data_IF_423481082081
#
_entry.id   IF_423481082081
#
_cell.length_a   1.000
_cell.length_b   1.000
_cell.length_c   1.000
_cell.angle_alpha   90.00
_cell.angle_beta   90.00
_cell.angle_gamma   90.00
#
_symmetry.space_group_name_H-M   'P 1'
#
loop_
_entity.id
_entity.type
_entity.pdbx_description
1 polymer ?
#
# COMPACT_ATOMS: atom_id res chain seq x y z
N UNK A 1 27.12 35.34 -10.91
CA UNK A 1 26.53 35.19 -9.82
C UNK A 1 24.77 35.71 -9.33
N UNK A 2 24.25 35.09 -9.77
CA UNK A 2 22.63 35.60 -9.31
C UNK A 2 21.95 34.88 -8.11
N UNK A 3 22.08 35.88 -6.99
CA UNK A 3 21.17 35.54 -5.78
C UNK A 3 19.95 35.47 -6.02
N UNK A 4 18.94 34.45 -6.19
CA UNK A 4 17.60 34.34 -5.96
C UNK A 4 16.94 35.22 -4.55
N UNK A 5 15.53 35.65 -5.12
CA UNK A 5 14.89 36.63 -4.28
C UNK A 5 14.64 35.84 -3.10
N UNK A 6 14.58 36.48 -1.37
CA UNK A 6 14.15 35.65 -0.49
C UNK A 6 12.89 35.32 -0.40
N UNK A 7 11.94 35.67 -1.36
CA UNK A 7 10.50 35.03 -1.45
C UNK A 7 10.85 33.09 -2.10
N UNK A 8 11.50 33.35 -2.83
CA UNK A 8 11.20 31.62 -3.45
C UNK A 8 11.84 30.86 -1.78
N UNK A 9 12.82 30.94 -1.21
CA UNK A 9 12.72 30.51 0.19
C UNK A 9 11.83 30.51 0.68
N UNK A 10 10.88 31.35 1.44
CA UNK A 10 9.85 30.96 2.48
C UNK A 10 8.86 30.13 2.01
N UNK A 11 8.69 29.94 0.39
CA UNK A 11 7.98 28.48 0.16
C UNK A 11 8.36 27.44 0.68
N UNK A 12 9.90 27.05 0.19
CA UNK A 12 10.32 25.74 0.85
C UNK A 12 10.77 25.88 2.09
N UNK A 13 10.52 26.75 3.14
CA UNK A 13 10.63 26.36 4.41
C UNK A 13 8.96 26.37 5.20
N UNK A 14 7.72 26.41 4.04
CA UNK A 14 6.40 26.61 4.60
C UNK A 14 6.19 24.88 4.33
N UNK A 15 6.60 23.90 3.74
CA UNK A 15 6.76 22.80 3.28
C UNK A 15 6.92 21.50 4.87
N UNK A 16 7.51 22.03 5.86
CA UNK A 16 8.12 21.63 6.69
C UNK A 16 6.93 21.27 8.23
N UNK A 17 5.71 22.27 7.86
CA UNK A 17 5.52 22.32 8.94
C UNK A 17 3.21 21.34 8.89
N UNK A 18 2.97 20.73 8.21
CA UNK A 18 2.18 19.98 8.32
C UNK A 18 2.66 18.79 8.87
N UNK A 19 1.66 18.18 10.10
CA UNK A 19 1.47 17.41 11.08
C UNK A 19 1.30 15.78 9.80
N UNK A 20 0.18 16.89 8.48
CA UNK A 20 -0.31 16.13 7.67
C UNK A 20 0.56 14.89 6.99
N UNK A 21 2.15 14.94 6.40
CA UNK A 21 2.81 14.20 6.26
C UNK A 21 3.50 13.36 7.57
N UNK A 22 4.10 12.33 7.07
CA UNK A 22 5.06 11.51 7.66
C UNK A 22 6.69 12.38 7.72
N UNK A 23 7.19 12.49 8.51
CA UNK A 23 8.90 12.71 8.57
C UNK A 23 9.48 11.91 7.64
N UNK A 24 9.31 10.76 7.53
CA UNK A 24 9.77 10.05 6.48
C UNK A 24 9.15 9.92 5.41
N UNK A 25 8.45 10.32 5.11
CA UNK A 25 7.31 10.06 3.52
C UNK A 25 8.32 11.33 2.48
N UNK A 26 9.00 9.96 1.79
CA UNK A 26 9.73 10.98 0.54
C UNK A 26 8.80 10.79 -0.64
N UNK A 27 7.90 10.76 -0.78
CA UNK A 27 6.97 10.60 -1.90
C UNK A 27 6.40 12.04 -2.38
N UNK A 28 6.04 12.13 -3.54
CA UNK A 28 5.09 13.77 -3.69
C UNK A 28 3.85 14.20 -2.74
N UNK A 29 3.90 15.43 -2.06
CA UNK A 29 3.09 15.65 -1.17
C UNK A 29 1.96 16.36 -2.36
N UNK A 30 0.95 15.19 -1.73
CA UNK A 30 -0.28 15.72 -2.55
C UNK A 30 -1.55 15.14 -1.61
N UNK A 31 -2.57 16.24 -1.54
CA UNK A 31 -3.82 15.82 -1.29
C UNK A 31 -3.97 14.79 -0.37
N UNK A 32 -4.26 13.56 -1.75
CA UNK A 32 -4.49 12.43 -1.43
C UNK A 32 -2.88 11.65 -0.61
N UNK A 33 -2.18 11.67 -0.60
CA UNK A 33 -1.08 11.55 0.60
C UNK A 33 -0.83 12.40 1.95
N UNK A 34 -1.58 13.24 1.93
CA UNK A 34 -1.60 13.90 3.32
C UNK A 34 -2.90 13.23 4.43
N UNK A 35 -2.54 13.57 5.19
CA UNK A 35 -3.67 12.86 6.71
C UNK A 35 -4.94 13.66 6.04
N UNK A 36 -6.07 12.95 6.30
CA UNK A 36 -7.02 13.75 6.70
C UNK A 36 -7.66 14.01 8.34
N UNK A 37 -7.05 14.91 8.71
CA UNK A 37 -6.90 15.16 10.09
C UNK A 37 -8.21 15.24 10.96
N UNK A 38 -9.18 15.81 10.07
CA UNK A 38 -10.52 16.02 10.20
C UNK A 38 -11.14 15.08 11.07
N UNK A 39 -10.56 13.83 10.49
CA UNK A 39 -11.73 12.34 10.51
C UNK A 39 -11.30 11.90 12.29
N UNK A 40 -12.64 10.95 12.78
CA UNK A 40 -12.63 10.72 14.12
C UNK A 40 -12.04 9.75 13.92
N UNK A 41 -11.38 8.86 15.04
CA UNK A 41 -11.39 7.31 14.90
C UNK A 41 -11.83 6.16 14.32
N UNK A 42 -13.16 6.44 14.52
CA UNK A 42 -14.13 5.53 13.81
C UNK A 42 -13.97 5.79 12.63
N UNK A 43 -14.06 6.74 11.81
CA UNK A 43 -13.80 7.21 10.39
C UNK A 43 -12.75 6.95 9.78
N UNK A 44 -11.19 6.81 10.30
CA UNK A 44 -9.60 6.12 10.10
C UNK A 44 -10.45 5.13 9.39
N UNK A 45 -10.00 4.92 8.08
CA UNK A 45 -9.79 3.17 7.44
C UNK A 45 -8.33 3.03 7.87
N UNK A 46 -6.96 3.71 8.14
CA UNK A 46 -6.05 3.40 8.18
C UNK A 46 -5.28 2.89 9.54
N UNK A 47 -4.78 1.60 9.74
CA UNK A 47 -4.15 1.12 11.01
C UNK A 47 -2.55 0.78 10.78
N UNK A 48 -1.77 1.04 12.16
CA UNK A 48 -0.81 0.80 12.54
C UNK A 48 -0.12 -0.39 13.04
N UNK A 49 0.59 -1.17 12.75
CA UNK A 49 0.48 -2.74 13.07
C UNK A 49 1.88 -2.68 13.32
N UNK A 50 2.25 -3.15 14.57
CA UNK A 50 3.71 -3.59 15.10
C UNK A 50 3.94 -4.71 15.95
N UNK A 51 5.77 -5.07 15.64
CA UNK A 51 5.32 -6.07 16.27
C UNK A 51 5.33 -7.31 15.50
N UNK A 52 5.56 -6.60 14.28
CA UNK A 52 5.47 -7.95 13.08
C UNK A 52 7.24 -8.65 13.09
N UNK A 53 7.36 -9.86 12.82
CA UNK A 53 8.85 -10.45 12.05
C UNK A 53 9.79 -9.46 11.25
N UNK A 54 11.20 -9.00 11.50
CA UNK A 54 11.91 -8.24 10.72
C UNK A 54 11.92 -8.25 9.75
N UNK A 55 11.61 -9.75 8.89
CA UNK A 55 11.55 -10.00 7.65
C UNK A 55 9.85 -10.60 7.58
N UNK A 56 9.48 -9.58 7.46
CA UNK A 56 7.71 -10.14 7.18
C UNK A 56 7.92 -9.81 6.05
N UNK A 57 7.03 -10.56 5.37
CA UNK A 57 6.94 -10.10 3.90
C UNK A 57 4.61 -9.59 3.49
N UNK A 58 4.34 -9.32 2.29
CA UNK A 58 3.41 -8.60 2.29
C UNK A 58 2.48 -9.90 2.08
N UNK A 59 2.52 -11.08 1.67
CA UNK A 59 1.86 -12.25 2.00
C UNK A 59 1.73 -13.13 2.99
N UNK A 60 3.09 -12.70 3.33
CA UNK A 60 2.33 -13.04 5.52
C UNK A 60 1.34 -12.26 6.09
N UNK A 61 1.99 -11.06 5.74
CA UNK A 61 0.80 -9.84 6.40
C UNK A 61 -0.51 -10.40 5.83
N UNK A 62 -0.69 -10.01 4.50
CA UNK A 62 -2.41 -10.05 4.34
C UNK A 62 -2.96 -11.42 4.71
N UNK A 63 -2.09 -12.44 4.81
CA UNK A 63 -2.72 -13.90 4.70
C UNK A 63 -3.17 -14.07 6.25
N UNK A 64 -2.39 -13.03 7.43
CA UNK A 64 -3.30 -12.94 8.65
C UNK A 64 -3.95 -12.25 8.20
N UNK A 65 -4.70 -11.44 7.97
CA UNK A 65 -5.36 -10.48 7.41
C UNK A 65 -6.94 -11.04 6.75
N UNK A 66 -7.87 -12.14 7.40
CA UNK A 66 -8.51 -12.65 6.31
C UNK A 66 -9.64 -12.32 6.98
N UNK A 67 -11.24 -12.48 6.42
CA UNK A 67 -12.26 -11.94 6.65
C UNK A 67 -12.67 -10.62 7.30
N UNK A 68 -11.99 -9.80 6.81
CA UNK A 68 -12.18 -8.41 7.23
C UNK A 68 -12.76 -7.68 6.98
N UNK A 69 -12.37 -7.66 5.45
CA UNK A 69 -12.78 -6.27 4.44
C UNK A 69 -11.59 -5.85 3.36
N UNK A 70 -12.17 -5.21 2.52
CA UNK A 70 -11.15 -5.50 1.57
C UNK A 70 -9.82 -4.09 1.76
N UNK A 71 -8.76 -4.30 1.38
CA UNK A 71 -7.55 -3.27 1.81
C UNK A 71 -7.10 -2.70 0.65
N UNK A 72 -7.47 -1.67 0.48
CA UNK A 72 -6.84 -0.80 -0.48
C UNK A 72 -5.35 -0.35 -0.39
N UNK A 73 -4.94 -0.54 0.20
CA UNK A 73 -3.47 -0.50 0.27
C UNK A 73 -2.53 -0.75 1.58
N UNK A 74 -1.08 -1.55 1.14
CA UNK A 74 -0.46 -2.29 2.26
C UNK A 74 1.34 -1.36 2.38
N UNK A 75 1.46 -1.20 3.27
CA UNK A 75 3.01 -0.56 3.05
C UNK A 75 3.80 -1.47 4.57
N UNK A 76 5.14 -1.86 3.74
CA UNK A 76 5.56 -2.98 5.27
C UNK A 76 7.17 -1.66 5.67
N UNK A 77 7.16 -1.54 6.70
CA UNK A 77 8.57 -0.96 7.27
C UNK A 77 9.38 -1.33 8.00
N UNK A 78 10.48 -1.94 7.08
CA UNK A 78 11.26 -3.22 8.33
C UNK A 78 12.06 -2.48 9.16
N UNK A 79 12.60 -3.59 10.07
CA UNK A 79 13.39 -2.73 11.02
C UNK A 79 14.55 -2.39 10.89
N UNK A 80 15.31 -0.97 11.45
CA UNK A 80 16.89 -0.91 11.16
C UNK A 80 17.86 -2.17 12.07
N UNK A 81 16.91 -2.28 12.72
CA UNK A 81 17.88 -3.25 13.62
C UNK A 81 19.00 -2.55 14.47
N UNK A 82 18.50 -1.52 14.81
CA UNK A 82 19.59 -0.39 16.09
C UNK A 82 18.45 0.04 16.89
N UNK A 83 17.16 0.35 16.28
CA UNK A 83 16.51 1.23 17.33
C UNK A 83 15.19 0.09 17.17
N UNK A 84 14.74 -0.47 16.33
CA UNK A 84 13.69 -0.96 16.48
C UNK A 84 14.00 -2.94 15.71
N UNK A 85 13.69 -3.84 16.20
CA UNK A 85 14.12 -5.24 16.29
C UNK A 85 13.03 -5.69 15.69
N UNK A 86 11.86 -5.63 15.44
CA UNK A 86 10.60 -5.87 14.88
C UNK A 86 10.34 -4.89 13.63
N UNK A 87 9.55 -5.29 12.64
CA UNK A 87 8.81 -4.47 11.54
C UNK A 87 7.42 -4.08 12.16
N UNK A 88 7.03 -2.91 11.65
CA UNK A 88 5.56 -2.63 11.38
C UNK A 88 5.11 -2.06 9.81
N UNK A 89 3.85 -2.13 9.78
CA UNK A 89 3.24 -2.03 9.17
C UNK A 89 1.81 -1.22 8.98
N UNK A 90 1.80 0.04 7.81
CA UNK A 90 0.53 0.07 7.25
C UNK A 90 -0.31 -0.55 7.01
N UNK A 91 -1.73 -0.65 7.34
CA UNK A 91 -2.56 -1.00 6.38
C UNK A 91 -3.64 -0.50 6.46
N UNK A 92 -4.51 -0.14 5.60
CA UNK A 92 -5.32 1.10 4.82
C UNK A 92 -6.46 0.14 4.45
N UNK A 93 -7.96 -0.03 4.76
CA UNK A 93 -9.00 -0.72 4.04
C UNK A 93 -9.83 0.04 3.32
N UNK A 94 -10.80 -0.52 2.57
CA UNK A 94 -11.31 0.75 1.53
C UNK A 94 -12.71 1.59 2.68
N UNK A 95 -13.07 0.81 3.47
CA UNK A 95 -14.29 1.23 4.16
C UNK A 95 -14.16 1.31 6.12
N UNK A 96 -14.52 2.03 6.89
CA UNK A 96 -13.87 2.33 8.04
C UNK A 96 -14.50 1.18 8.75
N UNK A 97 -15.68 0.51 8.57
CA UNK A 97 -15.74 -0.57 9.38
C UNK A 97 -15.03 -1.73 9.66
N UNK A 98 -14.20 -2.01 8.23
CA UNK A 98 -13.37 -2.90 8.46
C UNK A 98 -12.02 -2.73 9.00
N UNK A 99 -11.68 -1.59 9.14
CA UNK A 99 -10.59 -0.97 9.88
C UNK A 99 -10.86 -1.42 11.42
N UNK A 100 -12.12 -0.84 11.89
CA UNK A 100 -12.65 -1.38 13.06
C UNK A 100 -12.82 -2.57 13.57
N UNK A 101 -13.64 -3.87 12.33
CA UNK A 101 -13.45 -5.06 12.79
C UNK A 101 -12.12 -5.62 13.26
N UNK A 102 -10.88 -5.32 12.38
CA UNK A 102 -9.86 -5.68 12.32
C UNK A 102 -9.63 -5.28 13.93
N UNK A 103 -9.57 -4.22 14.30
CA UNK A 103 -8.65 -3.48 15.88
C UNK A 103 -9.58 -4.36 16.53
N UNK A 104 -10.89 -4.18 16.55
CA UNK A 104 -11.64 -5.20 17.72
C UNK A 104 -11.58 -6.49 17.35
N UNK A 105 -11.01 -7.03 16.53
CA UNK A 105 -10.41 -8.55 16.31
C UNK A 105 -9.31 -8.76 16.98
N UNK A 106 -7.84 -7.52 17.46
CA UNK A 106 -7.11 -7.89 17.43
C UNK A 106 -7.03 -7.74 19.33
N UNK A 107 -7.69 -7.27 19.66
CA UNK A 107 -8.04 -7.13 21.11
C UNK A 107 -9.06 -8.32 22.01
N UNK A 108 -10.08 -9.32 20.67
CA UNK A 108 -10.36 -10.52 21.17
C UNK A 108 -9.82 -11.47 20.56
N UNK A 109 -9.23 -11.62 19.66
CA UNK A 109 -8.25 -12.44 19.14
C UNK A 109 -6.78 -12.19 18.92
N UNK A 110 -6.06 -12.92 19.23
CA UNK A 110 -4.52 -12.72 18.99
C UNK A 110 -4.21 -13.35 17.56
N UNK A 111 -4.00 -12.24 16.81
CA UNK A 111 -3.17 -12.17 15.52
C UNK A 111 -1.81 -12.47 16.02
N UNK A 112 -1.02 -13.52 15.20
CA UNK A 112 -0.02 -14.21 15.71
C UNK A 112 0.26 -14.69 13.97
N UNK A 113 1.86 -14.14 13.82
CA UNK A 113 2.79 -14.09 12.46
C UNK A 113 3.76 -14.91 13.33
N UNK A 114 3.87 -16.03 12.67
CA UNK A 114 5.32 -16.90 13.46
C UNK A 114 5.10 -16.85 15.25
N UNK A 115 6.02 -16.31 15.29
CA UNK A 115 5.69 -16.60 16.90
C UNK A 115 5.68 -15.11 17.39
N UNK A 116 5.69 -14.18 16.37
CA UNK A 116 5.03 -12.68 17.07
C UNK A 116 3.60 -12.66 17.02
N UNK A 117 3.42 -12.20 18.70
CA UNK A 117 1.88 -11.46 18.50
C UNK A 117 1.97 -9.73 18.00
N UNK A 118 1.31 -9.69 16.77
CA UNK A 118 0.64 -8.25 16.14
C UNK A 118 -0.13 -7.59 16.99
N UNK A 119 0.60 -6.11 16.97
CA UNK A 119 -0.22 -5.39 18.26
C UNK A 119 -0.85 -4.20 17.02
N UNK A 120 -2.13 -4.12 17.06
CA UNK A 120 -2.69 -3.03 16.18
C UNK A 120 -3.32 -2.06 16.76
N UNK A 121 -3.37 -0.37 15.72
CA UNK A 121 -3.28 0.39 16.65
C UNK A 121 -4.07 1.23 15.14
N UNK A 122 -4.80 2.47 15.57
CA UNK A 122 -5.37 3.87 15.16
C UNK A 122 -3.80 4.08 13.97
N UNK A 123 -3.58 4.36 12.66
CA UNK A 123 -2.72 5.05 12.40
C UNK A 123 -2.81 7.00 12.70
N UNK A 124 -1.65 7.34 12.94
CA UNK A 124 -1.78 8.29 12.79
C UNK A 124 -2.21 9.15 11.79
N UNK A 125 -1.51 8.69 10.62
CA UNK A 125 -1.91 9.61 9.23
C UNK A 125 -3.37 8.96 8.94
N UNK A 126 -4.46 9.51 9.04
CA UNK A 126 -5.73 9.06 8.96
C UNK A 126 -5.91 9.35 7.08
N UNK A 127 -7.14 8.36 6.70
CA UNK A 127 -7.63 7.69 5.71
C UNK A 127 -9.03 7.96 5.27
N UNK A 128 -9.62 8.47 4.61
CA UNK A 128 -11.18 8.80 4.59
C UNK A 128 -11.41 6.89 3.86
N UNK A 129 -12.85 6.84 3.81
CA UNK A 129 -13.27 5.62 2.55
C UNK A 129 -12.92 6.24 1.82
N UNK A 130 -12.43 5.23 0.92
CA UNK A 130 -12.27 5.01 -0.29
C UNK A 130 -13.02 3.71 -1.66
N UNK A 131 -14.33 4.01 -0.94
CA UNK A 131 -15.05 2.42 -1.64
C UNK A 131 -15.30 2.63 -3.14
N UNK A 132 -14.35 2.58 -4.17
CA UNK A 132 -14.34 2.28 -5.29
C UNK A 132 -15.47 1.63 -5.93
N UNK A 133 -16.83 1.80 -6.73
CA UNK A 133 -17.90 1.00 -6.43
C UNK A 133 -17.25 0.04 -7.44
N UNK A 134 -16.09 0.28 -7.94
CA UNK A 134 -15.85 -1.01 -9.09
C UNK A 134 -15.12 -2.23 -8.86
N UNK A 135 -15.15 -3.36 -9.62
CA UNK A 135 -14.76 -4.24 -8.60
C UNK A 135 -13.12 -4.48 -8.69
N UNK A 136 -12.37 -3.57 -8.81
CA UNK A 136 -10.73 -3.42 -8.76
C UNK A 136 -10.58 -4.37 -7.61
N UNK A 137 -9.45 -5.01 -7.75
CA UNK A 137 -8.80 -6.28 -7.22
C UNK A 137 -7.62 -5.90 -6.82
N UNK A 138 -6.84 -6.18 -5.93
CA UNK A 138 -5.11 -6.48 -6.11
C UNK A 138 -4.54 -7.37 -6.83
N UNK A 139 -5.31 -8.15 -6.96
CA UNK A 139 -5.43 -10.04 -8.20
C UNK A 139 -5.69 -9.38 -9.60
N UNK A 140 -4.88 -9.28 -10.20
CA UNK A 140 -5.10 -9.64 -11.61
C UNK A 140 -4.76 -10.65 -12.40
N UNK A 141 -5.60 -11.44 -12.84
CA UNK A 141 -6.23 -12.95 -13.95
C UNK A 141 -5.59 -11.95 -14.91
N UNK A 142 -4.47 -12.68 -15.18
CA UNK A 142 -3.40 -12.40 -16.90
C UNK A 142 -3.93 -13.54 -17.60
N UNK A 143 -4.32 -13.43 -18.88
CA UNK A 143 -4.63 -14.79 -20.27
C UNK A 143 -4.19 -14.61 -20.57
N UNK A 144 -3.63 -15.47 -21.88
CA UNK A 144 -3.01 -15.36 -23.22
C UNK A 144 -1.85 -16.50 -23.35
N UNK A 145 -0.92 -15.88 -24.70
CA UNK A 145 0.15 -16.89 -24.87
C UNK A 145 0.84 -17.43 -24.10
N UNK A 146 1.20 -18.35 -23.79
CA UNK A 146 2.15 -18.49 -22.66
C UNK A 146 3.92 -18.57 -22.68
N UNK A 147 3.92 -18.11 -24.14
CA UNK A 147 5.74 -17.36 -24.57
C UNK A 147 5.58 -16.03 -23.79
N UNK A 148 3.87 -15.22 -23.74
CA UNK A 148 4.24 -13.51 -23.45
C UNK A 148 3.84 -13.91 -22.00
N UNK A 149 2.35 -14.62 -21.27
CA UNK A 149 2.05 -14.33 -20.30
C UNK A 149 2.94 -15.38 -19.35
N UNK A 150 3.85 -15.04 -18.70
CA UNK A 150 4.59 -15.62 -17.98
C UNK A 150 5.85 -14.49 -17.26
N UNK A 151 5.92 -14.88 -15.76
CA UNK A 151 6.96 -13.95 -14.95
C UNK A 151 8.01 -13.09 -16.00
N UNK A 152 8.56 -13.25 -16.43
CA UNK A 152 10.13 -12.50 -17.05
C UNK A 152 9.47 -11.45 -18.16
N UNK A 153 8.45 -12.02 -19.13
CA UNK A 153 7.64 -11.33 -19.88
C UNK A 153 7.05 -10.10 -19.69
N UNK A 154 6.01 -10.64 -18.57
CA UNK A 154 5.05 -9.77 -17.37
C UNK A 154 5.67 -8.46 -16.95
N UNK A 155 6.94 -8.86 -15.94
CA UNK A 155 7.91 -7.97 -15.54
C UNK A 155 8.18 -7.11 -16.37
N UNK A 156 8.84 -7.51 -17.36
CA UNK A 156 9.42 -6.70 -18.19
C UNK A 156 8.71 -5.60 -18.90
N UNK A 157 7.27 -6.23 -19.33
CA UNK A 157 6.31 -5.41 -19.77
C UNK A 157 5.71 -4.57 -18.69
N UNK A 158 5.55 -4.57 -17.83
CA UNK A 158 4.94 -3.83 -16.69
C UNK A 158 6.04 -2.28 -16.16
N UNK A 159 7.40 -3.19 -16.47
CA UNK A 159 8.26 -1.73 -15.38
C UNK A 159 8.35 -1.20 -16.30
N UNK A 160 7.99 -1.31 -17.64
CA UNK A 160 8.08 -0.03 -18.86
C UNK A 160 6.77 0.86 -18.96
N UNK A 161 6.06 0.42 -18.03
CA UNK A 161 4.39 1.37 -18.31
C UNK A 161 4.11 2.04 -16.74
N UNK A 162 4.56 1.36 -15.69
CA UNK A 162 3.80 1.76 -14.37
C UNK A 162 4.93 1.34 -13.41
N UNK A 163 5.25 1.71 -12.32
CA UNK A 163 5.47 1.15 -11.37
C UNK A 163 4.34 0.33 -10.57
N UNK A 164 5.09 -0.34 -10.16
CA UNK A 164 4.42 -1.56 -9.38
C UNK A 164 5.03 -2.70 -8.18
N UNK A 165 4.69 -3.48 -7.14
CA UNK A 165 5.09 -4.08 -6.48
C UNK A 165 4.62 -5.47 -6.65
N UNK A 166 5.56 -6.55 -7.27
CA UNK A 166 4.96 -8.01 -7.07
C UNK A 166 4.86 -8.31 -5.42
N UNK A 167 3.71 -9.07 -5.45
CA UNK A 167 3.92 -10.11 -4.38
C UNK A 167 3.68 -11.25 -4.23
N UNK A 168 2.88 -11.93 -5.49
CA UNK A 168 2.72 -13.38 -5.81
C UNK A 168 2.77 -13.40 -7.58
N UNK A 169 2.93 -14.49 -8.01
CA UNK A 169 2.66 -14.58 -9.46
C UNK A 169 2.51 -16.03 -9.55
N UNK A 170 0.99 -16.59 -9.72
CA UNK A 170 0.42 -17.92 -9.51
C UNK A 170 0.19 -18.51 -10.52
N UNK A 171 0.79 -19.85 -11.51
CA UNK A 171 0.52 -20.10 -12.76
C UNK A 171 -0.93 -21.21 -12.43
N UNK A 172 -2.47 -20.55 -12.88
CA UNK A 172 -3.43 -21.08 -12.68
C UNK A 172 -3.81 -22.65 -13.86
N UNK A 173 -3.32 -22.19 -15.09
CA UNK A 173 -3.25 -23.23 -16.24
C UNK A 173 -1.93 -22.66 -17.11
N UNK A 174 -1.61 -23.37 -17.58
CA UNK A 174 -0.61 -23.71 -19.00
C UNK A 174 -1.26 -24.76 -19.51
N UNK A 175 -1.62 -24.46 -20.71
CA UNK A 175 -2.25 -25.68 -21.84
C UNK A 175 -2.63 -25.35 -22.97
N UNK A 176 -2.01 -26.03 -24.02
CA UNK A 176 -2.45 -26.00 -25.79
C UNK A 176 -1.91 -24.30 -26.33
N UNK A 177 -0.38 -23.89 -25.20
CA UNK A 177 0.51 -22.95 -26.21
C UNK A 177 -0.38 -21.52 -25.19
N UNK A 178 -1.25 -21.58 -24.18
CA UNK A 178 -1.76 -20.36 -23.24
C UNK A 178 -1.75 -20.59 -21.61
N UNK A 179 -1.22 -19.59 -21.19
CA UNK A 179 -1.30 -19.39 -19.40
C UNK A 179 -2.64 -18.51 -19.21
N UNK A 180 -2.87 -18.96 -17.88
CA UNK A 180 -3.33 -17.88 -17.56
C UNK A 180 -2.27 -17.72 -16.06
N UNK A 181 -2.24 -16.77 -15.06
CA UNK A 181 -1.26 -16.19 -14.44
C UNK A 181 -2.29 -15.21 -13.58
N UNK A 182 -2.31 -15.54 -12.05
CA UNK A 182 -2.71 -14.71 -11.01
C UNK A 182 -1.32 -13.62 -10.61
N UNK A 183 -1.40 -12.46 -10.64
CA UNK A 183 -0.50 -11.86 -10.07
C UNK A 183 -1.33 -11.02 -8.73
N UNK A 184 -0.50 -11.10 -7.68
CA UNK A 184 -1.06 -10.02 -6.55
C UNK A 184 0.03 -8.65 -6.48
N UNK A 185 -0.86 -7.93 -6.01
CA UNK A 185 0.19 -6.49 -5.39
C UNK A 185 0.03 -5.70 -3.97
N UNK A 186 1.14 -5.48 -3.25
CA UNK A 186 0.49 -5.10 -1.98
C UNK A 186 -0.82 -3.89 -1.91
N UNK A 187 -0.86 -3.06 -2.97
CA UNK A 187 -1.52 -1.89 -3.06
C UNK A 187 -2.34 -1.87 -4.50
N UNK A 188 -3.53 -1.78 -4.25
CA UNK A 188 -4.42 -0.80 -5.69
C UNK A 188 -3.83 -0.21 -6.53
N UNK A 189 -3.05 0.61 -6.34
CA UNK A 189 -2.26 1.38 -6.94
C UNK A 189 -1.63 1.72 -8.26
N UNK A 190 -2.70 1.77 -9.11
CA UNK A 190 -2.41 2.22 -10.65
C UNK A 190 -1.76 3.20 -10.72
N UNK A 191 -0.60 3.81 -10.41
CA UNK A 191 0.28 4.42 -10.64
C UNK A 191 1.31 4.52 -12.22
N UNK A 192 -0.14 5.10 -13.57
CA UNK A 192 0.88 5.32 -14.45
C UNK A 192 2.11 5.94 -14.12
N UNK A 193 3.31 6.03 -14.58
CA UNK A 193 4.24 7.16 -14.90
C UNK A 193 3.70 7.47 -16.22
N UNK A 194 3.21 8.57 -16.16
CA UNK A 194 3.39 9.16 -17.31
C UNK A 194 5.04 10.35 -17.32
N UNK A 195 5.70 9.71 -18.46
CA UNK A 195 6.60 10.52 -18.65
C UNK A 195 6.31 12.04 -19.49
N UNK A 196 4.93 11.91 -20.10
CA UNK A 196 4.48 13.07 -20.64
C UNK A 196 3.32 13.27 -20.09
N UNK A 197 3.39 14.76 -19.45
CA UNK A 197 2.27 15.36 -19.61
C UNK A 197 0.61 15.77 -20.24
N UNK A 198 -0.07 14.71 -20.25
CA UNK A 198 -1.29 14.94 -21.24
C UNK A 198 -1.80 13.73 -20.45
N UNK A 199 -3.34 14.58 -20.29
CA UNK A 199 -4.75 13.32 -20.49
C UNK A 199 -5.19 12.38 -19.49
N UNK A 200 -6.02 13.07 -18.54
CA UNK A 200 -7.84 12.23 -18.92
C UNK A 200 -7.62 11.78 -17.86
N UNK A 201 -8.29 11.23 -16.65
CA UNK A 201 -8.89 10.70 -16.02
C UNK A 201 -10.04 9.81 -16.79
N UNK A 202 -10.19 8.24 -17.00
CA UNK A 202 -11.00 7.43 -16.43
C UNK A 202 -11.43 6.97 -15.08
#
# INVERSE_FOLDING_TARGET
>A
MAVAAPEQRRQLHQASNSNKFSSRYHGMHTENNASADHLTPAQNCALWLTNLPSDVGYSELLASITNVGRIWCTFINLPDMMRHQTAAAKVVFSVPEAAQKLLNQSWTKTIVIRDHRVRVSHNRIKYPANDMPDRRSRVLLITGRDFFVNPDSLRCWFQHRFVFQEDRVIELIKAGGRAVRELSQPGANGRQGSRDGSSGWL
#
